data_IF_396685458121
#
_entry.id   IF_396685458121
#
_cell.length_a   1.000
_cell.length_b   1.000
_cell.length_c   1.000
_cell.angle_alpha   90.00
_cell.angle_beta   90.00
_cell.angle_gamma   90.00
#
_symmetry.space_group_name_H-M   'P 1'
#
loop_
_entity.id
_entity.type
_entity.pdbx_description
1 polymer ?
#
# COMPACT_ATOMS: atom_id res chain seq x y z
N UNK A 1 27.99 -6.61 -66.22
CA UNK A 1 27.83 -6.92 -65.09
C UNK A 1 26.93 -6.56 -64.00
N UNK A 2 25.64 -6.64 -63.30
CA UNK A 2 25.08 -5.77 -62.45
C UNK A 2 26.07 -6.43 -61.18
N UNK A 3 26.46 -5.08 -60.28
CA UNK A 3 26.73 -5.19 -58.89
C UNK A 3 26.03 -5.06 -58.04
N UNK A 4 26.07 -6.64 -57.45
CA UNK A 4 24.16 -6.59 -56.40
C UNK A 4 25.13 -6.07 -55.30
N UNK A 5 25.35 -4.74 -54.50
CA UNK A 5 25.35 -4.24 -53.65
C UNK A 5 24.54 -5.14 -52.59
N UNK A 6 25.08 -5.12 -51.66
CA UNK A 6 24.67 -6.24 -49.94
C UNK A 6 24.18 -5.34 -49.54
N UNK A 7 22.75 -4.81 -49.59
CA UNK A 7 22.17 -3.71 -48.77
C UNK A 7 21.57 -5.12 -47.53
N UNK A 8 22.55 -5.59 -46.97
CA UNK A 8 21.76 -6.18 -46.00
C UNK A 8 21.36 -6.14 -44.08
N UNK A 9 22.85 -5.48 -43.95
CA UNK A 9 23.26 -5.80 -42.49
C UNK A 9 22.77 -3.69 -41.78
N UNK A 10 22.46 -2.77 -42.28
CA UNK A 10 22.42 -1.46 -41.92
C UNK A 10 21.30 -1.17 -41.63
N UNK A 11 19.80 -1.70 -42.33
CA UNK A 11 18.71 -1.19 -42.16
C UNK A 11 17.97 -1.61 -41.24
N UNK A 12 18.15 -2.85 -40.58
CA UNK A 12 17.72 -3.05 -39.62
C UNK A 12 17.55 -2.37 -37.86
N UNK A 13 18.68 -1.60 -37.56
CA UNK A 13 19.41 -0.36 -36.73
C UNK A 13 18.25 0.85 -36.73
N UNK A 14 17.70 1.09 -37.56
CA UNK A 14 16.65 2.07 -38.11
C UNK A 14 15.48 2.53 -37.22
N UNK A 15 14.94 1.50 -36.49
CA UNK A 15 13.69 0.87 -35.45
C UNK A 15 14.15 0.85 -34.07
N UNK A 16 14.84 1.60 -33.33
CA UNK A 16 14.81 1.90 -32.24
C UNK A 16 15.15 0.46 -31.26
N UNK A 17 15.10 -0.81 -31.67
CA UNK A 17 15.52 -1.69 -30.85
C UNK A 17 16.84 -1.89 -30.74
N UNK A 18 17.86 -1.13 -30.42
CA UNK A 18 19.40 -1.03 -29.88
C UNK A 18 19.01 -1.76 -28.47
N UNK A 19 19.12 -3.32 -28.97
CA UNK A 19 19.23 -4.08 -27.70
C UNK A 19 20.09 -3.20 -26.58
N UNK A 20 19.89 -2.59 -26.12
CA UNK A 20 21.17 -1.33 -24.94
C UNK A 20 21.32 -2.57 -23.93
N UNK A 21 22.55 -3.13 -23.73
CA UNK A 21 23.06 -3.73 -23.01
C UNK A 21 23.44 -2.90 -21.34
N UNK A 22 22.62 -1.75 -21.44
CA UNK A 22 22.93 -1.78 -19.59
C UNK A 22 21.53 -1.54 -19.07
N UNK A 23 21.36 -1.02 -17.94
CA UNK A 23 20.09 -0.69 -17.27
C UNK A 23 19.38 -0.19 -17.34
N UNK A 24 17.89 -0.45 -17.26
CA UNK A 24 16.71 0.72 -17.82
C UNK A 24 16.68 1.82 -15.84
N UNK A 25 16.31 2.60 -16.71
CA UNK A 25 15.78 3.70 -15.75
C UNK A 25 14.61 3.36 -15.55
N UNK A 26 14.13 3.56 -14.34
CA UNK A 26 12.63 3.54 -14.13
C UNK A 26 12.28 4.24 -13.14
N UNK A 27 10.99 5.10 -13.32
CA UNK A 27 10.16 5.63 -12.20
C UNK A 27 9.36 4.41 -11.12
N UNK A 28 9.31 4.72 -9.93
CA UNK A 28 8.50 3.66 -9.19
C UNK A 28 7.28 4.42 -8.29
N UNK A 29 6.21 3.83 -8.12
CA UNK A 29 5.50 4.13 -7.38
C UNK A 29 4.87 2.76 -6.41
N UNK A 30 5.02 2.77 -5.55
CA UNK A 30 4.38 1.57 -4.40
C UNK A 30 3.42 1.99 -3.39
N UNK A 31 2.15 1.38 -3.14
CA UNK A 31 1.09 2.03 -2.60
C UNK A 31 0.82 0.24 -1.67
N UNK A 32 0.66 0.39 -0.41
CA UNK A 32 0.47 -0.72 0.05
C UNK A 32 -1.31 -0.87 0.79
N UNK A 33 -1.58 -2.02 1.01
CA UNK A 33 -3.26 -2.20 1.06
C UNK A 33 -4.03 -1.56 1.87
N UNK A 34 -5.11 -1.26 1.80
CA UNK A 34 -5.76 -0.44 2.24
C UNK A 34 -6.49 -1.31 3.63
N UNK A 35 -6.27 -0.56 4.86
CA UNK A 35 -6.89 -0.84 6.26
C UNK A 35 -8.38 -1.34 5.94
N UNK A 36 -8.98 -2.53 6.59
CA UNK A 36 -10.73 -2.83 6.56
C UNK A 36 -11.47 -1.47 8.00
N UNK A 37 -12.68 -1.15 7.29
CA UNK A 37 -13.58 -0.64 8.61
C UNK A 37 -13.38 -1.35 9.52
N UNK A 38 -13.85 -0.56 10.75
CA UNK A 38 -14.72 -1.20 12.22
C UNK A 38 -16.03 -1.32 11.87
N UNK A 39 -16.58 -2.14 12.83
CA UNK A 39 -18.07 -2.51 12.77
C UNK A 39 -18.90 -1.54 13.85
N UNK A 40 -20.28 -1.38 13.94
CA UNK A 40 -20.94 -0.86 14.20
C UNK A 40 -20.84 1.15 14.04
N UNK A 41 -20.73 1.76 15.12
CA UNK A 41 -19.98 3.15 15.10
C UNK A 41 -18.54 3.08 15.38
N UNK A 42 -17.92 2.27 14.37
CA UNK A 42 -17.03 1.96 14.02
C UNK A 42 -16.19 2.85 13.16
N UNK A 43 -15.07 3.15 12.93
CA UNK A 43 -14.07 4.20 11.97
C UNK A 43 -13.50 3.88 10.73
N UNK A 44 -13.42 4.41 9.61
CA UNK A 44 -13.10 4.07 8.61
C UNK A 44 -11.03 3.47 9.11
N UNK A 45 -10.67 2.40 8.18
CA UNK A 45 -9.20 1.76 7.86
C UNK A 45 -8.48 2.93 7.20
N UNK A 46 -7.28 2.74 7.84
CA UNK A 46 -6.37 4.04 6.99
C UNK A 46 -5.99 3.45 5.83
N UNK A 47 -5.44 4.33 4.79
CA UNK A 47 -4.80 4.24 3.41
C UNK A 47 -3.61 3.60 3.61
N UNK A 48 -3.03 2.48 2.84
CA UNK A 48 -1.42 1.99 2.74
C UNK A 48 -0.82 3.08 2.75
N UNK A 49 0.73 2.75 2.96
CA UNK A 49 1.37 3.41 2.96
C UNK A 49 1.83 3.46 1.22
N UNK A 50 2.68 4.75 1.18
CA UNK A 50 3.22 5.61 0.11
C UNK A 50 4.87 5.51 -0.28
N UNK A 51 5.36 4.61 -0.96
CA UNK A 51 6.78 4.68 -1.44
C UNK A 51 7.09 5.26 -2.83
N UNK A 52 7.62 6.31 -3.15
CA UNK A 52 8.29 6.59 -4.86
C UNK A 52 9.43 6.97 -5.15
N UNK A 53 9.86 7.04 -5.93
CA UNK A 53 11.09 7.20 -6.23
C UNK A 53 11.47 7.26 -7.89
N UNK A 54 12.41 7.94 -8.45
CA UNK A 54 12.78 8.45 -9.38
C UNK A 54 14.35 7.70 -9.94
N UNK A 55 14.86 7.35 -11.07
CA UNK A 55 15.95 7.13 -11.80
C UNK A 55 16.18 5.84 -11.06
N UNK A 56 15.37 4.65 -10.53
CA UNK A 56 15.83 3.54 -10.18
C UNK A 56 16.52 2.14 -11.05
N UNK A 57 17.55 2.18 -11.41
CA UNK A 57 18.28 1.45 -12.29
C UNK A 57 17.77 0.24 -12.30
N UNK A 58 16.94 -0.55 -13.54
CA UNK A 58 17.13 -2.26 -12.84
C UNK A 58 17.79 -2.94 -14.24
N UNK A 59 18.60 -3.56 -13.89
CA UNK A 59 19.42 -4.38 -14.61
C UNK A 59 18.66 -5.50 -15.86
N UNK A 60 18.94 -5.00 -16.95
CA UNK A 60 18.03 -6.79 -17.88
C UNK A 60 18.91 -8.08 -17.54
N UNK A 61 17.69 -8.67 -17.71
CA UNK A 61 17.67 -10.22 -17.30
C UNK A 61 17.97 -10.18 -15.40
N UNK A 62 18.14 -9.57 -14.74
CA UNK A 62 17.87 -10.10 -13.31
C UNK A 62 15.89 -10.60 -12.79
N UNK A 63 15.98 -11.11 -12.14
CA UNK A 63 14.54 -11.10 -11.88
C UNK A 63 14.28 -10.52 -10.69
N UNK A 64 13.42 -9.86 -10.41
CA UNK A 64 12.46 -8.76 -9.69
C UNK A 64 11.46 -9.28 -8.87
N UNK A 65 11.38 -9.12 -7.55
CA UNK A 65 10.22 -9.78 -7.03
C UNK A 65 9.19 -8.46 -6.18
N UNK A 66 7.92 -8.43 -7.01
CA UNK A 66 7.25 -7.79 -6.64
C UNK A 66 6.05 -8.14 -5.65
N UNK A 67 5.90 -8.08 -4.30
CA UNK A 67 4.72 -8.04 -3.95
C UNK A 67 3.68 -7.20 -3.78
N UNK A 68 2.15 -6.80 -3.69
CA UNK A 68 1.12 -6.83 -3.52
C UNK A 68 0.45 -6.64 -2.67
N UNK A 69 0.45 -5.61 -1.40
CA UNK A 69 -0.39 -6.15 -0.12
C UNK A 69 -1.97 -6.47 0.03
N UNK A 70 -2.51 -7.26 0.16
CA UNK A 70 -4.04 -7.62 -0.03
C UNK A 70 -4.66 -6.31 0.92
N UNK A 71 -5.93 -5.84 0.95
CA UNK A 71 -6.58 -4.84 1.64
C UNK A 71 -6.99 -6.24 2.66
N UNK A 72 -6.89 -4.96 4.22
CA UNK A 72 -7.34 -5.37 5.26
C UNK A 72 -8.73 -5.93 5.40
N UNK A 73 -9.33 -6.85 5.85
CA UNK A 73 -10.55 -7.44 5.82
C UNK A 73 -11.50 -6.04 6.95
N UNK A 74 -12.64 -6.16 6.61
CA UNK A 74 -13.65 -5.12 7.39
C UNK A 74 -14.38 -6.27 8.41
N UNK A 75 -14.38 -5.77 10.11
CA UNK A 75 -15.14 -6.53 10.38
C UNK A 75 -16.35 -6.81 10.49
N UNK A 76 -16.28 -7.81 9.83
CA UNK A 76 -17.88 -8.72 9.47
C UNK A 76 -18.05 -9.99 10.17
N UNK A 77 -17.39 -9.76 11.83
CA UNK A 77 -17.32 -11.47 12.64
C UNK A 77 -18.45 -10.98 14.25
N UNK A 78 -19.04 -11.81 14.46
CA UNK A 78 -19.48 -11.88 15.69
C UNK A 78 -18.08 -11.15 16.85
N UNK A 79 -19.08 -10.71 17.76
CA UNK A 79 -18.82 -10.21 18.92
C UNK A 79 -17.35 -10.97 19.46
N UNK A 80 -15.70 -11.01 19.79
CA UNK A 80 -15.72 -9.50 20.73
C UNK A 80 -15.05 -8.97 19.51
N UNK A 81 -14.67 -9.21 18.50
CA UNK A 81 -13.73 -8.20 17.69
C UNK A 81 -14.59 -7.10 16.22
N UNK A 82 -14.38 -5.95 16.85
CA UNK A 82 -15.17 -5.08 16.35
C UNK A 82 -13.86 -4.12 15.21
N UNK A 83 -12.99 -4.29 15.58
CA UNK A 83 -11.71 -3.92 14.47
C UNK A 83 -11.63 -4.51 13.29
N UNK A 84 -11.34 -3.15 12.18
CA UNK A 84 -11.12 -4.15 10.84
C UNK A 84 -9.58 -4.62 10.94
N UNK A 85 -9.34 -4.96 9.54
CA UNK A 85 -7.69 -6.19 9.87
C UNK A 85 -6.98 -4.75 8.61
N UNK A 86 -5.91 -5.38 9.55
CA UNK A 86 -4.92 -4.09 8.87
C UNK A 86 -4.58 -5.09 7.34
N UNK A 87 -4.17 -3.87 6.34
CA UNK A 87 -3.73 -3.80 4.81
C UNK A 87 -2.33 -4.46 4.94
N UNK A 88 -1.91 -5.29 3.58
CA UNK A 88 -0.80 -5.86 3.41
C UNK A 88 0.43 -5.35 3.27
N UNK A 89 1.47 -5.39 3.47
CA UNK A 89 2.72 -4.40 2.73
C UNK A 89 2.86 -5.00 1.75
N UNK A 90 3.11 -3.84 0.65
CA UNK A 90 3.56 -3.71 -0.96
C UNK A 90 4.72 -3.70 -0.83
N UNK A 91 5.66 -4.00 -1.72
CA UNK A 91 7.38 -3.78 -1.91
C UNK A 91 7.74 -4.66 -3.28
N UNK A 92 9.09 -4.46 -3.67
CA UNK A 92 10.28 -4.16 -4.48
C UNK A 92 11.45 -4.76 -3.96
N UNK A 93 11.66 -5.77 -4.82
CA UNK A 93 13.21 -6.52 -4.73
C UNK A 93 14.20 -5.12 -4.50
N UNK A 94 14.59 -4.89 -3.30
CA UNK A 94 15.96 -3.74 -2.87
C UNK A 94 15.22 -2.60 -2.83
N UNK A 95 14.12 -2.50 -2.47
CA UNK A 95 13.23 -0.60 -2.41
C UNK A 95 13.01 -0.97 -0.59
N UNK A 96 12.26 0.48 -0.44
CA UNK A 96 11.63 0.54 0.95
C UNK A 96 10.29 -0.19 0.63
N UNK A 97 9.69 -1.23 1.90
CA UNK A 97 7.99 -1.57 1.87
C UNK A 97 7.54 -0.33 1.72
N UNK A 98 5.79 -0.42 1.35
CA UNK A 98 5.04 0.38 1.29
C UNK A 98 4.24 -0.36 2.81
N UNK A 99 4.05 0.33 3.26
CA UNK A 99 3.47 -0.41 4.50
C UNK A 99 1.88 -0.07 4.50
N UNK A 100 1.12 -1.69 4.78
CA UNK A 100 0.07 -1.38 4.88
C UNK A 100 -0.87 -0.21 5.80
N UNK A 101 -2.32 -0.43 5.12
CA UNK A 101 -2.78 0.48 6.41
C UNK A 101 -3.44 0.29 7.23
N UNK A 102 -3.42 1.17 8.69
CA UNK A 102 -4.07 0.35 9.66
C UNK A 102 -6.15 0.52 9.84
N UNK A 103 -5.92 -0.73 10.76
CA UNK A 103 -7.53 -1.02 10.76
C UNK A 103 -8.33 0.12 11.57
N UNK A 104 -9.43 0.25 11.27
CA UNK A 104 -10.14 1.06 11.63
C UNK A 104 -10.72 0.66 12.87
N UNK A 105 -10.87 1.61 14.07
CA UNK A 105 -11.36 1.03 15.46
C UNK A 105 -12.90 0.70 14.85
N UNK A 106 -13.33 -0.33 16.01
CA UNK A 106 -15.03 -0.70 16.00
C UNK A 106 -15.67 -0.16 17.12
N UNK A 107 -16.72 0.32 17.48
CA UNK A 107 -17.64 0.45 18.41
C UNK A 107 -18.30 -0.65 18.68
N UNK A 108 -18.80 -0.34 19.99
CA UNK A 108 -19.69 -1.28 20.97
C UNK A 108 -21.19 -0.59 20.89
N UNK A 109 -21.77 -1.44 20.07
CA UNK A 109 -23.63 -1.16 20.29
C UNK A 109 -24.38 -1.87 21.38
N UNK A 110 -23.62 -2.08 22.77
CA UNK A 110 -24.48 -2.84 23.51
C UNK A 110 -25.24 -1.58 24.49
N UNK A 111 -25.92 -1.75 25.17
CA UNK A 111 -26.79 -1.43 26.50
C UNK A 111 -25.73 -1.07 27.81
N UNK A 112 -24.53 -1.49 27.64
CA UNK A 112 -23.38 -1.37 28.53
C UNK A 112 -22.61 0.02 28.45
N UNK A 113 -22.33 0.49 27.45
CA UNK A 113 -21.34 1.34 27.16
C UNK A 113 -19.65 0.81 26.99
N UNK A 114 -19.58 -0.02 27.28
CA UNK A 114 -18.28 -0.77 26.83
C UNK A 114 -17.37 -0.33 25.79
N UNK A 115 -16.21 0.26 25.89
CA UNK A 115 -14.90 1.14 25.37
C UNK A 115 -15.19 0.47 23.86
N UNK A 116 -15.35 1.60 22.83
CA UNK A 116 -14.94 0.98 21.33
C UNK A 116 -13.20 0.71 21.12
N UNK A 117 -12.57 0.04 20.09
CA UNK A 117 -11.41 0.00 19.73
C UNK A 117 -10.89 1.39 19.38
N UNK A 118 -9.27 1.79 19.86
CA UNK A 118 -8.51 3.19 18.75
C UNK A 118 -8.20 2.20 17.49
N UNK A 119 -8.41 3.31 16.62
CA UNK A 119 -7.45 2.94 15.26
C UNK A 119 -6.45 2.61 15.47
N UNK A 120 -5.68 1.05 14.47
CA UNK A 120 -4.51 0.60 14.70
C UNK A 120 -3.21 1.23 13.49
N UNK A 121 -2.34 1.51 13.96
CA UNK A 121 -1.40 1.95 13.05
C UNK A 121 -0.73 1.24 11.88
N UNK A 122 -0.40 1.87 10.85
CA UNK A 122 -0.24 1.18 9.79
C UNK A 122 0.36 2.42 8.46
N UNK A 123 0.47 1.96 7.36
CA UNK A 123 0.58 3.43 5.96
C UNK A 123 0.18 4.84 6.79
N UNK A 124 -0.99 4.70 6.57
CA UNK A 124 -1.62 5.60 7.06
C UNK A 124 -2.44 5.07 8.60
N UNK A 125 -2.93 5.75 9.68
CA UNK A 125 -3.20 5.16 10.88
C UNK A 125 -4.99 5.15 10.38
N UNK A 126 -5.81 3.93 10.73
CA UNK A 126 -6.87 3.94 11.39
C UNK A 126 -7.42 4.94 11.78
N UNK A 127 -9.03 5.23 11.77
CA UNK A 127 -9.70 6.27 12.57
C UNK A 127 -9.73 5.23 14.22
N UNK A 128 -10.13 6.20 15.06
CA UNK A 128 -10.80 5.82 16.34
C UNK A 128 -12.04 5.17 16.49
N UNK A 129 -12.56 4.34 16.69
CA UNK A 129 -14.20 3.83 17.03
C UNK A 129 -14.97 4.91 18.13
N UNK A 130 -16.47 5.54 17.50
CA UNK A 130 -17.18 6.35 18.02
C UNK A 130 -18.02 5.41 19.49
N UNK A 131 -18.76 6.60 20.09
CA UNK A 131 -19.34 6.22 20.80
C UNK A 131 -19.05 5.73 22.33
N UNK A 132 -18.09 6.58 22.66
CA UNK A 132 -17.27 5.96 24.04
C UNK A 132 -16.55 7.33 24.25
N UNK A 133 -16.82 7.66 25.88
CA UNK A 133 -16.49 8.29 26.98
C UNK A 133 -14.86 7.66 27.75
N UNK A 134 -13.80 8.06 27.40
CA UNK A 134 -13.62 8.59 26.50
C UNK A 134 -13.32 8.56 24.90
N UNK A 135 -13.62 9.38 24.33
CA UNK A 135 -12.99 9.34 22.59
C UNK A 135 -12.31 8.01 22.10
N UNK A 136 -12.11 7.39 21.65
CA UNK A 136 -11.18 6.31 21.55
C UNK A 136 -9.89 7.16 20.20
N UNK A 137 -8.72 6.93 20.17
CA UNK A 137 -7.39 7.26 19.60
C UNK A 137 -7.71 6.83 18.22
N UNK A 138 -7.24 7.53 16.98
CA UNK A 138 -6.93 7.21 15.90
C UNK A 138 -5.48 6.68 15.80
N UNK A 139 -5.13 5.47 15.12
CA UNK A 139 -3.53 5.00 14.67
C UNK A 139 -2.70 5.96 14.27
N UNK A 140 -1.33 5.50 14.55
CA UNK A 140 0.00 6.53 14.21
C UNK A 140 -0.11 5.58 12.52
N UNK A 141 0.49 6.40 11.74
CA UNK A 141 0.72 6.44 10.26
C UNK A 141 2.31 6.02 10.21
N UNK A 142 3.06 5.20 9.72
CA UNK A 142 4.13 5.67 9.09
C UNK A 142 5.10 6.46 8.77
N UNK A 143 5.93 7.13 9.27
CA UNK A 143 6.95 8.30 8.58
C UNK A 143 6.86 8.05 6.88
N UNK A 144 7.00 9.31 6.52
CA UNK A 144 7.17 9.72 5.84
C UNK A 144 6.29 8.77 4.40
N UNK A 145 5.29 7.28 4.97
CA UNK A 145 4.84 7.07 3.74
C UNK A 145 3.03 7.57 3.90
N UNK A 146 2.58 7.74 5.29
CA UNK A 146 1.15 8.74 5.25
C UNK A 146 1.10 8.99 6.59
N UNK A 147 -0.20 9.41 6.81
CA UNK A 147 -0.79 9.95 8.33
C UNK A 147 -1.43 9.34 9.38
N UNK A 148 -1.46 10.28 10.67
CA UNK A 148 -2.15 9.18 12.01
C UNK A 148 -3.68 9.31 11.09
N UNK A 149 -4.38 8.55 12.33
CA UNK A 149 -5.85 8.47 11.63
C UNK A 149 -6.87 9.07 12.81
N UNK A 150 -7.79 9.92 12.78
CA UNK A 150 -8.34 10.28 13.33
C UNK A 150 -8.96 10.47 14.75
N UNK A 151 -9.26 10.79 15.67
CA UNK A 151 -9.82 9.94 17.22
C UNK A 151 -11.62 9.48 16.56
N UNK A 152 -12.71 9.02 17.16
CA UNK A 152 -13.28 8.96 17.33
C UNK A 152 -14.38 9.76 18.24
N UNK A 153 -15.75 10.00 17.99
CA UNK A 153 -16.68 10.99 17.96
C UNK A 153 -17.60 10.52 19.19
#
# INVERSE_FOLDING_TARGET
MPILGSFGAAAVRGFGFSGGKGPVSVDYLITGGGGGGGFYVGAGGGAGGMVSGTSLLLDRGTDYTVTVGAPGPDSGGPEPYHQGGQGGDSGFTGLTTAVGGGAGGGGYGGAGGRGGFPGQPGGSGGGGGGQNVPPQTGGNGTTNQGNPGGPGG
#
